data_IF_452552787608
#
_entry.id   IF_452552787608
#
_cell.length_a   1.000
_cell.length_b   1.000
_cell.length_c   1.000
_cell.angle_alpha   90.00
_cell.angle_beta   90.00
_cell.angle_gamma   90.00
#
_symmetry.space_group_name_H-M   'P 1'
#
loop_
_entity.id
_entity.type
_entity.pdbx_description
1 polymer ?
#
# COMPACT_ATOMS: atom_id res chain seq x y z
N UNK A 1 9.17 -6.13 -43.80
CA UNK A 1 9.15 -7.45 -42.49
C UNK A 1 10.56 -6.70 -41.79
N UNK A 2 10.40 -6.81 -40.13
CA UNK A 2 10.75 -6.64 -38.99
C UNK A 2 11.94 -5.53 -39.09
N UNK A 3 10.93 -4.30 -38.52
CA UNK A 3 11.46 -3.22 -37.92
C UNK A 3 10.84 -3.15 -36.10
N UNK A 4 9.98 -4.45 -35.91
CA UNK A 4 9.32 -4.81 -34.67
C UNK A 4 10.60 -5.68 -33.71
N UNK A 5 11.44 -5.04 -32.69
CA UNK A 5 12.18 -5.87 -31.68
C UNK A 5 13.09 -5.19 -31.47
N UNK A 6 13.47 -3.73 -30.77
CA UNK A 6 14.48 -3.10 -30.16
C UNK A 6 13.26 -1.96 -29.06
N UNK A 7 13.60 -2.30 -28.30
CA UNK A 7 13.06 -1.44 -26.99
C UNK A 7 12.09 -1.80 -25.97
N UNK A 8 11.76 -2.92 -25.91
CA UNK A 8 10.33 -3.84 -25.35
C UNK A 8 10.88 -3.44 -23.81
N UNK A 9 12.52 -3.56 -23.17
CA UNK A 9 12.70 -4.12 -22.03
C UNK A 9 12.48 -2.80 -20.98
N UNK A 10 12.27 -1.05 -21.63
CA UNK A 10 12.15 -0.38 -20.61
C UNK A 10 10.35 0.04 -21.28
N UNK A 11 9.81 -0.72 -20.61
CA UNK A 11 8.48 -0.12 -19.70
C UNK A 11 8.37 0.05 -18.74
N UNK A 12 7.82 1.84 -18.26
CA UNK A 12 7.38 1.84 -17.04
C UNK A 12 7.07 1.00 -16.00
N UNK A 13 6.27 -0.17 -16.12
CA UNK A 13 6.31 -1.24 -15.05
C UNK A 13 7.45 -1.82 -14.99
N UNK A 14 8.36 -2.46 -16.01
CA UNK A 14 9.41 -2.91 -15.92
C UNK A 14 10.67 -1.97 -14.48
N UNK A 15 10.52 -0.96 -15.10
CA UNK A 15 11.10 0.23 -14.16
C UNK A 15 10.61 0.23 -12.77
N UNK A 16 8.87 0.38 -12.64
CA UNK A 16 8.66 0.39 -11.56
C UNK A 16 8.76 -0.69 -10.37
N UNK A 17 8.73 -2.23 -11.30
CA UNK A 17 9.42 -3.26 -10.25
C UNK A 17 10.50 -3.63 -10.27
N UNK A 18 11.62 -3.23 -11.23
CA UNK A 18 12.88 -3.45 -10.66
C UNK A 18 13.00 -2.70 -9.87
N UNK A 19 12.79 -1.41 -9.37
CA UNK A 19 13.36 -0.12 -8.47
C UNK A 19 12.55 -0.73 -7.18
N UNK A 20 11.16 -1.44 -6.87
CA UNK A 20 10.71 -1.83 -6.27
C UNK A 20 11.57 -3.27 -5.39
N UNK A 21 12.01 -4.08 -6.50
CA UNK A 21 12.30 -5.30 -5.77
C UNK A 21 14.26 -4.84 -5.76
N UNK A 22 14.99 -3.78 -6.33
CA UNK A 22 15.75 -3.49 -5.88
C UNK A 22 15.81 -2.48 -4.54
N UNK A 23 15.20 -2.10 -4.32
CA UNK A 23 14.54 -1.51 -2.65
C UNK A 23 14.25 -2.16 -1.67
N UNK A 24 13.25 -3.30 -1.94
CA UNK A 24 13.17 -4.14 -0.90
C UNK A 24 14.78 -4.93 -1.08
N UNK A 25 15.53 -5.20 -1.82
CA UNK A 25 16.64 -5.95 -1.40
C UNK A 25 17.69 -5.03 -0.54
N UNK A 26 17.76 -3.55 -1.13
CA UNK A 26 18.35 -2.69 -0.26
C UNK A 26 18.31 -2.41 1.26
N UNK A 27 17.08 -2.94 1.15
CA UNK A 27 16.25 -2.84 3.01
C UNK A 27 16.88 -4.23 3.38
N UNK A 28 16.33 -5.20 2.81
CA UNK A 28 16.69 -6.68 3.15
C UNK A 28 18.79 -6.68 3.65
N UNK A 29 19.50 -5.38 2.76
CA UNK A 29 20.92 -5.70 3.16
C UNK A 29 21.33 -4.73 4.13
N UNK A 30 20.55 -3.31 3.95
CA UNK A 30 21.46 -2.45 5.43
C UNK A 30 20.32 -2.58 6.54
N UNK A 31 18.68 -2.83 6.49
CA UNK A 31 18.64 -3.03 7.93
C UNK A 31 18.63 -4.68 8.54
N UNK A 32 18.73 -5.36 7.86
CA UNK A 32 19.79 -6.62 8.73
C UNK A 32 21.21 -6.59 8.85
N UNK A 33 21.86 -5.83 8.37
CA UNK A 33 23.05 -5.46 8.72
C UNK A 33 23.11 -4.77 10.10
N UNK A 34 22.51 -3.64 10.32
CA UNK A 34 22.69 -3.12 11.42
C UNK A 34 21.59 -4.12 12.44
N UNK A 35 20.68 -4.48 12.01
CA UNK A 35 19.95 -4.94 13.18
C UNK A 35 20.58 -6.78 13.09
N UNK A 36 21.38 -7.33 12.71
CA UNK A 36 22.00 -8.38 13.31
C UNK A 36 23.42 -8.06 13.71
N UNK A 37 23.69 -7.20 13.93
CA UNK A 37 24.78 -6.25 14.29
C UNK A 37 24.90 -5.69 15.69
N UNK A 38 23.79 -4.72 15.59
CA UNK A 38 23.09 -3.89 16.65
C UNK A 38 22.37 -4.11 17.26
N UNK A 39 21.10 -4.58 16.83
CA UNK A 39 19.68 -4.33 17.76
C UNK A 39 19.07 -5.81 17.87
N UNK A 40 19.09 -6.03 19.02
CA UNK A 40 18.34 -7.47 20.04
C UNK A 40 17.02 -6.24 20.42
N UNK A 41 16.08 -5.84 19.64
CA UNK A 41 14.35 -5.08 20.18
C UNK A 41 13.57 -6.28 20.00
N UNK A 42 12.45 -5.93 19.96
CA UNK A 42 11.21 -6.71 19.78
C UNK A 42 10.93 -7.10 18.80
N UNK A 43 11.66 -6.49 17.65
CA UNK A 43 11.36 -6.97 16.49
C UNK A 43 11.89 -8.04 15.87
N UNK A 44 11.15 -9.35 15.87
CA UNK A 44 11.38 -10.62 15.68
C UNK A 44 11.73 -10.94 14.12
N UNK A 45 12.95 -11.44 14.05
CA UNK A 45 13.33 -12.35 12.90
C UNK A 45 12.37 -13.25 11.51
N UNK A 46 11.12 -13.76 12.29
CA UNK A 46 10.56 -14.23 11.59
C UNK A 46 8.92 -13.20 11.32
N UNK A 47 8.86 -12.40 11.87
CA UNK A 47 7.71 -11.25 11.69
C UNK A 47 8.31 -10.90 10.15
N UNK A 48 9.85 -10.67 10.51
CA UNK A 48 10.23 -9.77 9.23
C UNK A 48 10.05 -10.70 7.75
N UNK A 49 10.45 -11.86 8.02
CA UNK A 49 10.58 -13.10 6.98
C UNK A 49 9.05 -13.05 6.68
N UNK A 50 7.98 -13.56 7.08
CA UNK A 50 6.18 -13.05 6.70
C UNK A 50 5.85 -12.11 5.98
N UNK A 51 6.15 -11.30 6.28
CA UNK A 51 5.77 -10.13 5.59
C UNK A 51 6.94 -9.61 4.32
N UNK A 52 7.83 -9.99 4.64
CA UNK A 52 8.94 -10.30 3.53
C UNK A 52 8.22 -10.99 2.17
N UNK A 53 7.84 -12.18 2.54
CA UNK A 53 7.29 -13.18 1.90
C UNK A 53 6.03 -12.78 0.95
N UNK A 54 4.91 -12.29 1.91
CA UNK A 54 3.88 -11.47 1.31
C UNK A 54 4.03 -10.56 0.49
N UNK A 55 4.67 -9.49 0.75
CA UNK A 55 5.45 -8.15 0.23
C UNK A 55 5.40 -9.12 -1.57
N UNK A 56 6.97 -9.72 -1.69
CA UNK A 56 7.49 -10.28 -2.66
C UNK A 56 6.41 -11.19 -3.55
N UNK A 57 5.95 -11.87 -2.94
CA UNK A 57 4.35 -12.35 -3.85
C UNK A 57 3.43 -11.02 -4.30
N UNK A 58 3.35 -10.42 -3.33
CA UNK A 58 2.48 -9.22 -4.12
C UNK A 58 2.93 -8.51 -4.88
N UNK A 59 4.05 -8.03 -5.17
CA UNK A 59 4.78 -7.56 -6.30
C UNK A 59 4.79 -8.00 -7.82
N UNK A 60 5.33 -9.52 -7.22
CA UNK A 60 5.26 -10.69 -8.53
C UNK A 60 4.06 -10.48 -9.01
N UNK A 61 2.85 -10.82 -8.18
CA UNK A 61 1.44 -10.88 -8.88
C UNK A 61 1.40 -9.77 -9.39
N UNK A 62 1.26 -8.17 -8.99
CA UNK A 62 1.07 -7.01 -9.88
C UNK A 62 1.82 -6.73 -11.11
N UNK A 63 3.30 -7.56 -11.27
CA UNK A 63 3.81 -7.39 -12.43
C UNK A 63 3.58 -8.18 -13.44
N UNK A 64 2.96 -9.22 -13.28
CA UNK A 64 2.82 -10.36 -14.18
C UNK A 64 1.05 -9.32 -14.32
N UNK A 65 -0.16 -8.81 -14.00
CA UNK A 65 -1.07 -8.06 -14.09
C UNK A 65 -0.72 -7.37 -14.73
N UNK A 66 -0.15 -5.75 -14.01
CA UNK A 66 0.07 -4.84 -14.65
C UNK A 66 0.28 -4.67 -15.58
N UNK A 67 1.22 -5.39 -16.61
CA UNK A 67 1.68 -5.74 -18.16
C UNK A 67 0.34 -6.03 -18.74
N UNK A 68 -0.65 -6.58 -18.38
CA UNK A 68 -1.91 -7.30 -19.12
C UNK A 68 -2.98 -5.96 -19.52
N UNK A 69 -2.76 -5.06 -18.26
CA UNK A 69 -3.82 -3.95 -17.92
C UNK A 69 -3.48 -2.20 -19.01
N UNK A 70 -1.87 -2.56 -18.92
CA UNK A 70 -1.30 -1.38 -19.09
C UNK A 70 -1.64 -0.34 -18.21
N UNK A 71 -1.28 -0.38 -17.20
CA UNK A 71 -1.35 0.62 -16.07
C UNK A 71 -0.41 1.76 -16.67
N UNK A 72 -1.13 2.96 -16.25
CA UNK A 72 -0.37 4.61 -16.42
C UNK A 72 0.59 4.71 -15.54
N UNK A 73 1.66 5.69 -15.72
CA UNK A 73 2.48 5.80 -15.11
C UNK A 73 2.22 6.64 -13.85
N UNK A 74 1.24 7.10 -13.79
CA UNK A 74 1.01 7.87 -12.18
C UNK A 74 0.12 7.34 -11.06
N UNK A 75 -0.47 6.02 -11.64
CA UNK A 75 -1.11 5.08 -10.81
C UNK A 75 -0.07 4.09 -10.39
N UNK A 76 1.18 4.08 -11.00
CA UNK A 76 2.63 3.44 -10.66
C UNK A 76 3.20 4.22 -9.61
N UNK A 77 2.88 5.84 -9.76
CA UNK A 77 3.56 7.05 -9.05
C UNK A 77 2.83 6.73 -7.85
N UNK A 78 1.20 6.94 -7.68
CA UNK A 78 0.75 6.55 -6.77
C UNK A 78 1.24 5.72 -5.79
N UNK A 79 1.17 3.95 -6.06
CA UNK A 79 1.21 3.19 -5.73
C UNK A 79 3.13 3.18 -4.94
N UNK A 80 3.87 3.99 -5.54
CA UNK A 80 5.17 4.03 -5.31
C UNK A 80 5.07 4.65 -3.67
N UNK A 81 4.13 6.26 -3.86
CA UNK A 81 3.99 6.69 -2.48
C UNK A 81 3.55 5.69 -1.41
N UNK A 82 2.95 4.92 -1.74
CA UNK A 82 2.39 3.80 -0.47
C UNK A 82 3.61 3.21 -0.41
N UNK A 83 4.19 2.56 -1.14
CA UNK A 83 4.88 1.87 -0.63
C UNK A 83 6.38 2.57 0.30
N UNK A 84 6.95 3.64 -0.10
CA UNK A 84 7.53 4.35 0.44
C UNK A 84 7.26 4.91 1.92
N UNK A 85 6.06 5.20 2.03
CA UNK A 85 5.68 5.76 3.06
C UNK A 85 5.37 4.49 4.08
N UNK A 86 4.89 3.25 4.03
CA UNK A 86 5.04 2.10 4.52
C UNK A 86 6.48 1.66 4.78
N UNK A 87 7.64 1.71 4.19
CA UNK A 87 9.06 1.01 4.20
C UNK A 87 9.10 2.38 5.05
N UNK A 88 9.01 3.50 4.80
CA UNK A 88 9.43 4.30 6.24
C UNK A 88 8.80 4.30 7.37
N UNK A 89 8.05 4.14 7.71
CA UNK A 89 6.92 3.35 9.19
C UNK A 89 7.91 1.85 9.61
N UNK A 90 8.58 1.56 8.70
CA UNK A 90 9.61 -0.02 9.52
C UNK A 90 11.06 0.57 9.88
N UNK A 91 11.56 1.63 8.92
CA UNK A 91 12.53 1.63 8.41
C UNK A 91 13.13 2.71 9.06
N UNK A 92 12.61 3.90 9.28
CA UNK A 92 13.11 5.14 9.33
C UNK A 92 12.91 5.10 11.27
N UNK A 93 14.07 5.54 12.00
CA UNK A 93 13.93 5.45 13.28
C UNK A 93 14.39 6.66 13.67
N UNK A 94 13.15 7.07 14.79
CA UNK A 94 13.40 8.38 15.75
C UNK A 94 13.48 7.72 17.52
N UNK A 95 14.82 8.56 18.06
CA UNK A 95 14.85 8.19 19.46
C UNK A 95 15.17 6.72 19.80
N UNK A 96 15.78 5.56 18.52
CA UNK A 96 16.05 4.03 18.49
C UNK A 96 14.50 3.40 18.52
N UNK A 97 13.51 4.18 18.33
CA UNK A 97 12.30 3.25 18.09
C UNK A 97 11.90 3.72 16.45
N UNK A 98 11.09 2.27 15.93
CA UNK A 98 10.39 2.59 14.37
C UNK A 98 9.39 3.64 14.25
N UNK A 99 9.63 4.50 13.29
CA UNK A 99 8.70 5.23 13.06
C UNK A 99 7.21 5.19 12.84
N UNK A 100 7.13 3.60 12.82
CA UNK A 100 5.47 2.83 13.29
C UNK A 100 5.19 2.97 14.64
N UNK A 101 6.21 3.27 15.80
CA UNK A 101 5.98 3.55 17.00
C UNK A 101 5.62 5.04 17.03
N UNK A 102 5.71 5.78 16.55
CA UNK A 102 5.88 7.13 16.54
C UNK A 102 4.32 7.64 16.76
N UNK A 103 4.51 8.78 17.99
CA UNK A 103 3.17 9.19 17.84
C UNK A 103 2.40 10.75 17.66
N UNK A 104 1.45 10.62 16.48
CA UNK A 104 1.61 12.03 16.59
C UNK A 104 0.23 12.57 16.85
N UNK A 105 0.04 13.62 17.70
CA UNK A 105 -1.27 13.97 18.40
C UNK A 105 -1.87 12.49 19.01
N UNK A 106 -1.39 12.05 19.75
CA UNK A 106 -2.06 10.51 20.16
C UNK A 106 -2.32 9.30 19.39
N UNK A 107 -2.29 9.76 18.04
CA UNK A 107 -2.38 9.02 17.08
C UNK A 107 -0.81 8.07 16.55
N UNK A 108 -1.37 6.99 15.97
CA UNK A 108 0.50 6.40 15.96
C UNK A 108 0.27 6.07 14.18
N UNK A 109 1.82 6.11 13.80
CA UNK A 109 2.33 6.91 12.82
C UNK A 109 1.43 5.37 11.42
N UNK A 110 1.20 4.54 11.90
CA UNK A 110 0.73 3.08 11.03
C UNK A 110 -0.99 3.49 10.70
N UNK A 111 -1.51 4.47 11.56
CA UNK A 111 -2.66 4.84 11.26
C UNK A 111 -3.02 5.83 10.05
N UNK A 112 -1.85 6.80 9.38
CA UNK A 112 -1.44 7.72 8.69
C UNK A 112 -1.21 6.67 7.69
N UNK A 113 -0.28 5.87 7.96
CA UNK A 113 0.06 5.17 6.38
C UNK A 113 -1.61 4.29 6.31
N UNK A 114 -2.24 3.99 6.66
CA UNK A 114 -3.49 3.31 6.25
C UNK A 114 -4.37 4.03 5.76
N UNK A 115 -4.66 5.26 6.09
CA UNK A 115 -5.89 6.23 5.39
C UNK A 115 -5.00 6.82 4.31
N UNK A 116 -3.92 6.99 3.84
CA UNK A 116 -2.91 7.08 2.75
C UNK A 116 -3.31 6.38 1.45
N UNK A 117 -2.77 4.79 2.15
CA UNK A 117 -2.95 3.87 1.46
C UNK A 117 -4.68 3.14 0.99
N UNK A 118 -5.41 3.45 2.31
CA UNK A 118 -7.19 3.24 1.31
C UNK A 118 -7.46 4.38 0.70
N UNK A 119 -6.86 6.08 0.49
CA UNK A 119 -7.12 6.71 0.11
C UNK A 119 -6.65 6.06 -1.75
N UNK A 120 -5.37 5.91 -1.67
CA UNK A 120 -4.79 5.81 -2.88
C UNK A 120 -5.54 4.31 -3.57
N UNK A 121 -5.74 3.39 -2.42
CA UNK A 121 -6.52 2.47 -2.88
C UNK A 121 -7.92 2.37 -3.59
N UNK A 122 -8.47 3.10 -3.17
CA UNK A 122 -9.49 3.59 -3.41
C UNK A 122 -9.80 4.46 -4.82
N UNK A 123 -8.28 5.29 -5.10
CA UNK A 123 -7.96 5.71 -6.27
C UNK A 123 -7.94 5.02 -7.41
N UNK A 124 -6.72 3.83 -6.94
CA UNK A 124 -6.47 2.72 -8.07
C UNK A 124 -8.21 1.95 -8.34
N UNK A 125 -8.75 1.10 -7.59
CA UNK A 125 -9.69 0.67 -7.68
C UNK A 125 -10.60 1.40 -8.68
N UNK A 126 -11.00 2.62 -8.63
CA UNK A 126 -11.53 3.44 -9.25
C UNK A 126 -10.82 3.49 -10.85
N UNK A 127 -9.75 3.84 -10.92
CA UNK A 127 -8.81 3.20 -12.13
C UNK A 127 -9.39 2.32 -12.82
N UNK A 128 -8.89 1.18 -12.21
CA UNK A 128 -9.83 -0.16 -12.71
C UNK A 128 -11.00 -0.43 -12.99
N UNK A 129 -11.97 0.14 -12.22
CA UNK A 129 -12.92 -0.04 -12.58
C UNK A 129 -13.77 0.83 -14.27
N UNK A 130 -13.16 1.82 -14.05
CA UNK A 130 -13.25 3.00 -15.33
C UNK A 130 -12.37 2.05 -16.73
N UNK A 131 -11.07 1.53 -16.59
CA UNK A 131 -10.75 0.55 -17.22
C UNK A 131 -11.26 -0.36 -17.69
N UNK A 132 -12.37 -1.04 -16.63
CA UNK A 132 -13.22 -2.11 -17.27
C UNK A 132 -14.92 -1.09 -17.47
N UNK A 133 -14.69 -0.70 -17.81
CA UNK A 133 -16.21 0.07 -18.11
C UNK A 133 -17.35 0.29 -17.06
N UNK A 134 -16.98 0.13 -16.25
CA UNK A 134 -17.80 0.11 -15.12
C UNK A 134 -18.47 1.22 -15.11
N UNK A 135 -19.67 1.64 -14.94
CA UNK A 135 -20.32 2.58 -14.29
C UNK A 135 -20.17 3.20 -12.63
N UNK A 136 -20.00 4.25 -12.68
CA UNK A 136 -19.27 4.89 -11.36
C UNK A 136 -20.36 5.66 -10.89
N UNK A 137 -21.51 4.69 -11.06
CA UNK A 137 -22.73 5.50 -9.67
C UNK A 137 -22.47 5.60 -8.34
N UNK A 138 -23.69 5.66 -7.92
CA UNK A 138 -23.86 5.51 -6.56
C UNK A 138 -23.37 4.85 -5.69
N UNK A 139 -23.90 3.38 -6.10
CA UNK A 139 -23.92 1.98 -5.47
C UNK A 139 -22.36 1.51 -5.81
N UNK A 140 -22.11 2.03 -7.18
CA UNK A 140 -20.53 1.85 -7.52
C UNK A 140 -19.38 2.39 -6.76
N UNK A 141 -20.00 3.30 -6.43
CA UNK A 141 -18.53 3.99 -5.36
C UNK A 141 -18.84 3.57 -3.73
N UNK A 142 -20.00 2.80 -3.48
CA UNK A 142 -20.18 2.09 -1.85
C UNK A 142 -19.38 1.19 -2.21
N UNK A 143 -19.90 0.07 -3.53
CA UNK A 143 -18.92 -1.13 -3.60
C UNK A 143 -17.46 -1.10 -3.47
N UNK A 144 -17.06 0.24 -4.41
CA UNK A 144 -15.65 0.31 -4.25
C UNK A 144 -15.21 0.47 -2.98
N UNK A 145 -15.68 1.35 -2.18
CA UNK A 145 -15.56 1.60 -0.69
C UNK A 145 -15.31 0.51 0.31
N UNK A 146 -15.73 -0.55 0.19
CA UNK A 146 -16.18 -2.08 0.58
C UNK A 146 -15.08 -2.70 -0.28
N UNK A 147 -14.93 -2.81 -1.31
CA UNK A 147 -13.33 -3.42 -1.47
C UNK A 147 -11.76 -2.80 -0.93
N UNK A 148 -12.02 -1.93 -0.89
CA UNK A 148 -11.01 -1.50 -0.01
C UNK A 148 -10.94 -1.82 0.92
N UNK A 149 -11.60 -1.62 1.89
CA UNK A 149 -12.04 -1.85 3.73
C UNK A 149 -11.81 -3.66 3.35
N UNK A 150 -12.03 -4.47 2.11
CA UNK A 150 -12.14 -6.00 3.09
C UNK A 150 -10.58 -6.06 1.89
N UNK A 151 -9.88 -5.53 1.12
CA UNK A 151 -8.44 -5.50 1.27
C UNK A 151 -7.72 -5.38 2.54
N UNK A 152 -8.07 -3.95 3.19
CA UNK A 152 -8.04 -3.50 4.26
C UNK A 152 -7.94 -4.66 5.65
N UNK A 153 -9.23 -5.18 5.83
CA UNK A 153 -9.16 -6.52 6.82
C UNK A 153 -8.12 -7.52 6.38
N UNK A 154 -8.03 -7.85 4.98
CA UNK A 154 -7.35 -8.83 4.76
C UNK A 154 -6.01 -8.41 5.10
N UNK A 155 -5.25 -7.27 5.36
CA UNK A 155 -3.79 -6.98 5.88
C UNK A 155 -4.10 -7.18 7.77
N UNK A 156 -5.23 -6.67 7.90
CA UNK A 156 -5.09 -7.24 9.75
C UNK A 156 -5.53 -8.57 10.08
N UNK A 157 -5.81 -9.27 8.92
CA UNK A 157 -5.85 -11.19 9.10
C UNK A 157 -4.36 -11.37 9.37
N UNK A 158 -3.69 -10.67 8.26
CA UNK A 158 -2.61 -11.00 8.17
C UNK A 158 -1.45 -10.94 9.90
N UNK A 159 -1.80 -9.58 10.04
CA UNK A 159 -1.19 -9.31 11.28
C UNK A 159 -1.89 -10.14 12.88
N UNK A 160 -3.11 -9.75 12.88
CA UNK A 160 -3.74 -11.06 13.65
C UNK A 160 -2.75 -12.17 13.63
N UNK A 161 -2.86 -13.33 12.66
CA UNK A 161 -1.84 -14.32 12.39
C UNK A 161 -0.51 -14.32 12.82
N UNK A 162 0.31 -13.46 12.81
CA UNK A 162 1.63 -12.58 13.24
C UNK A 162 1.42 -12.77 15.20
N UNK A 163 0.28 -12.31 15.49
CA UNK A 163 -0.14 -12.13 16.95
C UNK A 163 -0.01 -13.64 17.79
N UNK A 164 -0.54 -14.41 16.72
CA UNK A 164 -0.78 -15.91 17.17
C UNK A 164 0.38 -16.91 16.83
N UNK A 165 1.55 -16.07 16.03
CA UNK A 165 2.48 -16.94 15.52
C UNK A 165 3.96 -16.63 15.89
N UNK A 166 3.94 -15.02 16.64
CA UNK A 166 5.48 -13.87 16.66
C UNK A 166 4.95 -13.53 18.18
N UNK A 167 5.96 -14.11 19.20
CA UNK A 167 5.94 -13.74 20.24
C UNK A 167 6.63 -12.42 20.70
N UNK A 168 6.17 -11.07 21.66
CA UNK A 168 6.29 -9.73 21.58
C UNK A 168 6.47 -9.03 19.92
N UNK A 169 4.90 -9.27 19.08
CA UNK A 169 4.96 -8.52 18.29
C UNK A 169 4.33 -7.35 18.54
N UNK A 170 4.39 -6.17 17.77
CA UNK A 170 3.81 -5.00 17.98
C UNK A 170 2.33 -4.21 17.34
N UNK A 171 2.14 -5.06 16.42
CA UNK A 171 0.58 -4.89 15.63
C UNK A 171 -0.11 -6.11 16.15
N UNK A 172 -1.65 -6.16 15.50
CA UNK A 172 -2.04 -7.25 15.17
C UNK A 172 -3.70 -7.37 16.75
N UNK A 173 -3.48 -6.41 17.62
CA UNK A 173 -4.18 -6.57 18.23
C UNK A 173 -5.51 -6.02 18.34
N UNK A 174 -6.96 -6.06 18.64
CA UNK A 174 -7.73 -5.62 18.66
C UNK A 174 -8.01 -4.36 18.42
N UNK A 175 -7.26 -2.98 19.14
CA UNK A 175 -8.10 -2.42 19.34
C UNK A 175 -6.68 -1.49 18.14
N UNK A 176 -5.60 -2.11 18.02
CA UNK A 176 -4.96 -1.53 16.66
C UNK A 176 -5.57 -1.67 15.32
N UNK A 177 -6.08 -3.30 15.19
CA UNK A 177 -6.78 -3.72 14.37
C UNK A 177 -7.96 -3.00 13.30
N UNK A 178 -9.00 -2.96 14.49
CA UNK A 178 -10.03 -1.50 14.53
C UNK A 178 -9.70 -0.56 14.21
N UNK A 179 -8.48 0.37 15.01
CA UNK A 179 -8.60 1.37 14.46
C UNK A 179 -7.86 1.99 12.77
N UNK A 180 -6.95 0.72 12.44
CA UNK A 180 -6.54 0.31 11.24
C UNK A 180 -7.61 0.60 9.97
N UNK A 181 -8.98 -0.26 10.53
CA UNK A 181 -10.04 -0.34 9.55
C UNK A 181 -10.39 1.11 9.35
N UNK A 182 -10.67 1.70 10.97
CA UNK A 182 -11.57 3.49 11.29
C UNK A 182 -10.90 4.23 9.83
N UNK A 183 -8.97 4.27 10.10
CA UNK A 183 -8.21 4.70 9.25
C UNK A 183 -8.37 4.41 7.75
N UNK A 184 -8.21 3.15 7.26
CA UNK A 184 -9.18 2.92 6.45
C UNK A 184 -10.39 3.95 5.65
N UNK A 185 -11.48 3.56 6.45
CA UNK A 185 -12.35 3.85 6.30
C UNK A 185 -12.64 5.44 6.17
N UNK A 186 -12.00 6.05 6.85
CA UNK A 186 -11.78 7.61 6.57
C UNK A 186 -11.17 8.11 5.20
N UNK A 187 -9.81 7.06 4.83
CA UNK A 187 -9.10 7.49 3.72
C UNK A 187 -10.24 7.05 2.15
N UNK A 188 -11.08 6.03 2.42
CA UNK A 188 -12.08 5.68 1.01
C UNK A 188 -13.06 7.00 1.26
N UNK A 189 -13.27 7.34 1.97
CA UNK A 189 -14.60 8.70 2.66
C UNK A 189 -13.95 9.51 1.96
N UNK A 190 -12.67 10.23 2.35
CA UNK A 190 -12.38 11.32 1.87
C UNK A 190 -11.88 11.49 0.41
N UNK A 191 -11.78 9.92 -0.34
CA UNK A 191 -11.57 9.86 -1.78
C UNK A 191 -12.93 10.00 -2.60
N UNK A 192 -13.72 9.34 -2.07
CA UNK A 192 -15.15 9.58 -2.66
C UNK A 192 -15.62 11.19 -2.57
N UNK A 193 -15.35 11.77 -1.48
CA UNK A 193 -16.28 13.04 -1.41
C UNK A 193 -15.31 13.95 -2.27
N UNK A 194 -13.74 14.21 -2.19
CA UNK A 194 -12.86 14.37 -3.68
C UNK A 194 -13.47 14.27 -4.75
N UNK A 195 -13.77 13.41 -5.17
CA UNK A 195 -14.30 12.39 -6.77
C UNK A 195 -15.84 13.36 -6.90
N UNK A 196 -16.54 13.25 -5.93
CA UNK A 196 -17.91 13.58 -6.00
C UNK A 196 -17.59 15.59 -6.43
N UNK A 197 -17.06 16.05 -5.57
CA UNK A 197 -16.90 17.63 -5.72
C UNK A 197 -15.56 18.07 -6.91
N UNK A 198 -15.22 17.03 -7.70
CA UNK A 198 -14.48 17.66 -8.71
C UNK A 198 -15.51 16.89 -9.86
N UNK A 199 -16.17 16.11 -10.05
CA UNK A 199 -17.41 15.65 -10.96
C UNK A 199 -17.88 16.37 -11.21
N UNK A 200 -18.88 17.27 -9.55
CA UNK A 200 -19.97 18.22 -10.10
C UNK A 200 -19.71 19.52 -10.87
N UNK A 201 -18.10 19.79 -10.36
CA UNK A 201 -17.60 20.88 -10.65
C UNK A 201 -17.09 20.97 -12.37
N UNK A 202 -17.18 19.83 -13.23
CA UNK A 202 -16.80 19.34 -14.18
C UNK A 202 -18.53 19.11 -15.45
N UNK A 203 -19.92 19.27 -14.08
CA UNK A 203 -20.57 19.84 -14.64
C UNK A 203 -21.28 20.79 -15.07
N UNK A 204 -21.04 21.86 -13.99
CA UNK A 204 -21.26 23.02 -14.10
C UNK A 204 -20.56 23.48 -15.15
N UNK A 205 -19.25 23.46 -14.96
CA UNK A 205 -18.36 23.97 -16.48
C UNK A 205 -18.64 23.66 -17.74
N UNK A 206 -19.70 22.58 -18.13
CA UNK A 206 -20.35 22.49 -19.11
C UNK A 206 -21.49 23.01 -19.35
N UNK A 207 -21.94 23.49 -18.82
CA UNK A 207 -23.48 24.33 -18.70
C UNK A 207 -23.06 25.70 -19.11
#
# INVERSE_FOLDING_TARGET
>A
MNSITKNRIFNNINIFTFFNAFLFLCMCIFVYFDRFIKYRGTANIHEFFLYASVIFLVIFLAWVKFKEIKVKTYILLAIQITIFIHFAGAFVEIDGHRLYDFRILSIRYDKFVHFINSFIGAFIIHYLFKKYNVDMGRMTLIGLGFIVLGIGAFIEILEFMVVLTVPHNGVGDYVNNMSDLLANLFGVIIYIFTYNMLRNKKVYEKQ
#
